data_IF_448096609508
#
_entry.id   IF_448096609508
#
_cell.length_a   1.000
_cell.length_b   1.000
_cell.length_c   1.000
_cell.angle_alpha   90.00
_cell.angle_beta   90.00
_cell.angle_gamma   90.00
#
_symmetry.space_group_name_H-M   'P 1'
#
loop_
_entity.id
_entity.type
_entity.pdbx_description
1 polymer ?
#
# COMPACT_ATOMS: atom_id res chain seq x y z
N UNK A 1 45.04 56.01 -8.50
CA UNK A 1 45.76 55.79 -6.91
C UNK A 1 43.95 55.31 -6.05
N UNK A 2 43.90 54.41 -5.08
CA UNK A 2 44.83 53.06 -5.43
C UNK A 2 43.90 52.20 -3.99
N UNK A 3 44.13 50.94 -4.20
CA UNK A 3 43.51 49.54 -3.29
C UNK A 3 41.83 49.21 -3.31
N UNK A 4 41.86 48.52 -3.89
CA UNK A 4 42.38 47.10 -3.81
C UNK A 4 42.02 46.04 -2.40
N UNK A 5 40.76 45.65 -2.39
CA UNK A 5 40.52 44.70 -1.38
C UNK A 5 39.75 43.86 -2.23
N UNK A 6 40.54 42.41 -2.37
CA UNK A 6 40.05 41.30 -2.95
C UNK A 6 39.20 40.50 -1.83
N UNK A 7 38.06 39.86 -2.29
CA UNK A 7 37.93 38.67 -1.48
C UNK A 7 37.16 37.48 -2.48
N UNK A 8 38.36 36.48 -2.89
CA UNK A 8 37.93 35.18 -3.42
C UNK A 8 37.26 34.22 -2.88
N UNK A 9 35.99 34.37 -3.13
CA UNK A 9 34.71 33.02 -2.33
C UNK A 9 35.52 32.07 -3.53
N UNK A 10 35.98 31.09 -3.35
CA UNK A 10 36.20 29.73 -3.67
C UNK A 10 35.10 29.07 -3.21
N UNK A 11 33.47 29.20 -4.46
CA UNK A 11 32.80 28.03 -4.24
C UNK A 11 33.36 26.86 -5.52
N UNK A 12 34.04 25.84 -4.85
CA UNK A 12 33.84 24.85 -4.90
C UNK A 12 32.50 23.98 -5.92
N UNK A 13 32.22 24.22 -6.91
CA UNK A 13 31.59 23.97 -8.12
C UNK A 13 31.94 22.74 -8.62
N UNK A 14 31.78 21.36 -7.04
CA UNK A 14 32.16 20.25 -8.01
C UNK A 14 30.65 19.14 -7.87
N UNK A 15 30.60 18.77 -8.93
CA UNK A 15 30.19 17.65 -9.37
C UNK A 15 28.41 17.10 -8.77
N UNK A 16 27.29 18.16 -9.30
CA UNK A 16 26.23 18.04 -9.29
C UNK A 16 25.67 17.58 -10.59
N UNK A 17 26.49 18.41 -11.36
CA UNK A 17 26.02 18.18 -13.00
C UNK A 17 26.67 16.94 -13.82
N UNK A 18 27.99 16.27 -12.98
CA UNK A 18 28.68 15.26 -13.36
C UNK A 18 28.12 13.77 -12.97
N UNK A 19 27.45 14.15 -11.82
CA UNK A 19 26.49 13.00 -10.92
C UNK A 19 25.52 12.81 -11.86
N UNK A 20 24.53 13.58 -12.33
CA UNK A 20 23.22 14.16 -12.84
C UNK A 20 23.56 13.52 -14.46
N UNK A 21 24.74 14.00 -15.28
CA UNK A 21 25.74 13.78 -16.62
C UNK A 21 25.53 11.92 -16.51
N UNK A 22 26.43 11.73 -15.29
CA UNK A 22 26.45 10.02 -15.26
C UNK A 22 25.14 9.45 -15.04
N UNK A 23 24.11 9.75 -14.58
CA UNK A 23 23.11 9.06 -14.04
C UNK A 23 22.19 9.09 -15.34
N UNK A 24 22.07 10.28 -16.02
CA UNK A 24 21.73 10.69 -17.39
C UNK A 24 22.02 9.52 -18.54
N UNK A 25 23.54 9.57 -18.49
CA UNK A 25 24.58 9.02 -19.40
C UNK A 25 24.39 7.34 -19.36
N UNK A 26 24.28 6.75 -17.96
CA UNK A 26 24.28 5.77 -17.41
C UNK A 26 22.42 5.27 -17.92
N UNK A 27 21.52 6.09 -18.05
CA UNK A 27 20.10 5.61 -18.05
C UNK A 27 19.89 5.48 -19.94
N UNK A 28 20.38 6.56 -20.40
CA UNK A 28 20.43 6.30 -21.81
C UNK A 28 21.18 5.50 -22.47
N UNK A 29 22.53 4.91 -22.01
CA UNK A 29 23.07 3.63 -21.95
C UNK A 29 22.42 2.31 -21.82
N UNK A 30 21.47 2.55 -20.72
CA UNK A 30 20.63 1.13 -20.35
C UNK A 30 19.24 1.47 -21.28
N UNK A 31 19.02 2.57 -21.80
CA UNK A 31 17.61 2.64 -22.64
C UNK A 31 17.59 2.24 -24.16
N UNK A 32 19.13 2.66 -24.55
CA UNK A 32 19.68 1.36 -25.83
C UNK A 32 20.14 0.01 -25.86
N UNK A 33 19.91 -0.07 -24.88
CA UNK A 33 20.21 -1.96 -24.58
C UNK A 33 18.49 -2.58 -25.05
N UNK A 34 18.37 -2.36 -26.10
CA UNK A 34 17.25 -2.47 -26.58
C UNK A 34 17.48 -4.36 -27.33
N UNK A 35 17.54 -5.34 -26.28
CA UNK A 35 17.80 -6.54 -26.39
C UNK A 35 17.16 -7.42 -27.80
N UNK A 36 18.31 -8.01 -28.36
CA UNK A 36 17.93 -8.75 -29.56
C UNK A 36 16.93 -10.10 -29.39
N UNK A 37 17.64 -10.79 -28.16
CA UNK A 37 16.78 -12.02 -27.41
C UNK A 37 15.41 -12.17 -27.29
N UNK A 38 14.73 -11.66 -28.10
CA UNK A 38 13.20 -11.61 -27.66
C UNK A 38 12.32 -13.27 -27.36
N UNK A 39 12.67 -14.15 -28.00
CA UNK A 39 12.59 -15.29 -28.17
C UNK A 39 13.11 -16.01 -26.43
N UNK A 40 14.26 -15.99 -26.28
CA UNK A 40 15.06 -16.14 -25.32
C UNK A 40 13.91 -15.70 -24.03
N UNK A 41 13.94 -14.52 -24.09
CA UNK A 41 13.32 -13.47 -22.72
C UNK A 41 11.40 -14.31 -22.57
N UNK A 42 11.16 -14.19 -23.98
CA UNK A 42 9.33 -14.99 -23.73
C UNK A 42 9.49 -16.66 -23.27
N UNK A 43 10.71 -16.90 -23.67
CA UNK A 43 10.62 -18.23 -23.11
C UNK A 43 11.31 -18.08 -21.47
N UNK A 44 12.13 -17.74 -21.05
CA UNK A 44 12.91 -17.61 -19.61
C UNK A 44 11.12 -17.10 -18.91
N UNK A 45 10.30 -15.81 -19.58
CA UNK A 45 9.32 -15.79 -18.96
C UNK A 45 8.18 -16.54 -18.88
N UNK A 46 7.67 -17.71 -19.81
CA UNK A 46 6.78 -18.45 -19.92
C UNK A 46 7.25 -19.44 -18.65
N UNK A 47 9.12 -19.74 -18.69
CA UNK A 47 9.12 -20.68 -17.25
C UNK A 47 8.60 -19.91 -15.69
N UNK A 48 9.27 -19.20 -15.69
CA UNK A 48 8.66 -17.88 -14.26
C UNK A 48 7.23 -18.14 -14.05
N UNK A 49 6.51 -17.78 -15.13
CA UNK A 49 4.82 -17.74 -14.69
C UNK A 49 4.14 -19.17 -14.84
N UNK A 50 5.04 -19.72 -14.93
CA UNK A 50 4.48 -21.30 -15.10
C UNK A 50 4.06 -21.89 -13.55
N UNK A 51 3.24 -22.70 -13.17
CA UNK A 51 2.64 -22.75 -11.78
C UNK A 51 3.58 -24.00 -11.01
N UNK A 52 4.10 -24.71 -11.75
CA UNK A 52 4.91 -26.01 -11.66
C UNK A 52 6.11 -25.21 -11.44
N UNK A 53 6.85 -24.66 -12.24
CA UNK A 53 8.12 -23.15 -11.09
C UNK A 53 7.70 -23.34 -10.23
N UNK A 54 6.32 -22.05 -9.64
CA UNK A 54 6.19 -21.85 -8.38
C UNK A 54 5.99 -22.92 -7.42
N UNK A 55 5.20 -24.03 -7.55
CA UNK A 55 5.46 -25.26 -7.30
C UNK A 55 6.84 -25.37 -6.52
N UNK A 56 8.03 -25.89 -7.61
CA UNK A 56 9.02 -26.55 -7.16
C UNK A 56 9.41 -25.10 -6.38
N UNK A 57 9.44 -23.93 -6.53
CA UNK A 57 10.24 -23.34 -5.73
C UNK A 57 9.50 -23.35 -4.26
N UNK A 58 8.51 -22.97 -3.80
CA UNK A 58 7.96 -23.51 -2.79
C UNK A 58 8.25 -24.25 -1.91
N UNK A 59 8.23 -25.89 -2.58
CA UNK A 59 8.67 -26.72 -2.20
C UNK A 59 10.42 -26.77 -2.02
N UNK A 60 11.14 -26.05 -2.47
CA UNK A 60 12.36 -25.55 -2.09
C UNK A 60 12.53 -25.31 -0.98
N UNK A 61 12.17 -23.85 -0.86
CA UNK A 61 12.21 -23.27 0.53
C UNK A 61 11.44 -24.01 1.40
N UNK A 62 10.19 -24.57 1.65
CA UNK A 62 9.85 -25.06 2.39
C UNK A 62 10.84 -26.49 3.07
N UNK A 63 11.17 -27.25 2.16
CA UNK A 63 12.07 -28.01 2.34
C UNK A 63 13.62 -27.89 3.17
N UNK A 64 14.47 -26.51 2.37
CA UNK A 64 15.11 -26.11 3.33
C UNK A 64 14.69 -25.74 4.65
N UNK A 65 13.70 -24.91 5.08
CA UNK A 65 12.75 -25.23 6.18
C UNK A 65 12.97 -25.87 7.17
N UNK A 66 13.16 -27.11 6.50
CA UNK A 66 12.58 -28.44 7.04
C UNK A 66 13.92 -29.24 7.88
N UNK A 67 14.83 -28.84 6.95
CA UNK A 67 16.54 -29.29 6.91
C UNK A 67 17.07 -28.27 8.29
N UNK A 68 16.91 -26.89 8.03
CA UNK A 68 16.90 -25.81 9.38
C UNK A 68 16.54 -26.39 10.43
N UNK A 69 15.04 -27.24 10.68
CA UNK A 69 14.72 -27.76 11.86
C UNK A 69 15.76 -28.86 12.33
N UNK A 70 16.05 -29.85 11.39
CA UNK A 70 16.56 -31.09 11.95
C UNK A 70 18.12 -30.56 12.22
N UNK A 71 18.66 -29.57 11.68
CA UNK A 71 19.89 -29.28 11.81
C UNK A 71 20.07 -28.56 13.49
N UNK A 72 18.98 -28.16 13.66
CA UNK A 72 18.84 -27.69 15.32
C UNK A 72 19.41 -28.96 16.62
N UNK A 73 18.88 -30.25 16.28
CA UNK A 73 19.78 -31.40 17.24
C UNK A 73 20.87 -31.35 16.80
N UNK A 74 21.47 -31.39 18.25
CA UNK A 74 22.80 -31.97 17.40
C UNK A 74 23.12 -32.95 17.21
N UNK A 75 22.73 -34.48 17.32
CA UNK A 75 22.88 -35.49 17.54
C UNK A 75 22.95 -35.68 15.98
N UNK A 76 21.67 -35.34 15.34
CA UNK A 76 21.24 -35.50 13.92
C UNK A 76 22.51 -34.66 12.96
N UNK A 77 22.91 -33.74 13.54
CA UNK A 77 23.28 -32.56 12.98
C UNK A 77 24.64 -33.09 12.55
N UNK A 78 25.42 -34.18 13.91
CA UNK A 78 26.61 -34.26 13.76
C UNK A 78 26.65 -35.92 12.55
N UNK A 79 25.72 -36.63 12.42
CA UNK A 79 25.66 -37.84 12.17
C UNK A 79 25.22 -37.31 10.25
N UNK A 80 24.97 -35.99 10.30
CA UNK A 80 23.88 -35.78 8.75
C UNK A 80 24.91 -34.67 8.24
N UNK A 81 25.93 -34.49 8.84
CA UNK A 81 26.51 -32.83 8.55
C UNK A 81 26.97 -32.64 7.35
N UNK A 82 27.68 -33.47 6.40
CA UNK A 82 27.47 -33.88 4.81
C UNK A 82 26.41 -33.52 4.12
N UNK A 83 25.01 -33.77 4.25
CA UNK A 83 24.27 -33.96 3.60
C UNK A 83 23.35 -32.55 3.86
N UNK A 84 23.56 -31.70 5.36
CA UNK A 84 23.21 -30.65 5.52
C UNK A 84 24.03 -29.16 4.90
N UNK A 85 25.46 -30.08 4.68
CA UNK A 85 26.25 -28.96 3.65
C UNK A 85 25.64 -28.93 2.61
N UNK A 86 25.82 -30.34 2.05
CA UNK A 86 25.50 -30.03 0.33
C UNK A 86 23.92 -29.33 -0.01
N UNK A 87 23.11 -30.42 1.02
CA UNK A 87 21.69 -29.30 0.78
C UNK A 87 21.16 -27.76 0.35
N UNK A 88 21.95 -26.97 1.72
CA UNK A 88 22.47 -26.04 1.66
C UNK A 88 22.94 -25.34 0.67
N UNK A 89 23.97 -26.01 -0.27
CA UNK A 89 24.51 -25.10 -1.26
C UNK A 89 23.47 -25.32 -2.71
N UNK A 90 22.49 -26.58 -2.53
CA UNK A 90 21.65 -26.97 -3.56
C UNK A 90 20.60 -25.87 -3.67
N UNK A 91 20.34 -25.33 -2.58
CA UNK A 91 19.44 -24.25 -2.11
C UNK A 91 19.25 -22.98 -2.82
N UNK A 92 20.49 -22.63 -2.30
CA UNK A 92 21.11 -21.30 -2.35
C UNK A 92 21.45 -21.83 -4.27
N UNK A 93 21.85 -22.29 -4.89
CA UNK A 93 21.74 -22.56 -5.82
C UNK A 93 20.50 -22.39 -6.97
N UNK A 94 19.91 -23.41 -6.37
CA UNK A 94 17.98 -22.68 -6.79
C UNK A 94 17.66 -21.44 -6.98
N UNK A 95 18.05 -20.97 -5.52
CA UNK A 95 17.09 -19.66 -5.22
C UNK A 95 18.18 -18.55 -6.13
N UNK A 96 19.61 -18.72 -6.38
CA UNK A 96 19.90 -17.64 -7.24
C UNK A 96 20.02 -18.13 -8.68
N UNK A 97 19.77 -19.03 -8.81
CA UNK A 97 19.39 -19.47 -10.57
C UNK A 97 17.64 -18.50 -10.92
N UNK A 98 16.84 -18.49 -9.99
CA UNK A 98 15.43 -17.98 -10.12
C UNK A 98 15.97 -16.72 -9.96
N UNK A 99 16.45 -16.11 -8.96
CA UNK A 99 17.28 -14.13 -9.63
C UNK A 99 17.78 -13.80 -10.65
N UNK A 100 18.62 -14.73 -11.05
CA UNK A 100 19.09 -14.44 -12.47
C UNK A 100 18.29 -14.53 -13.55
N UNK A 101 17.55 -15.86 -13.50
CA UNK A 101 16.00 -15.61 -14.56
C UNK A 101 15.00 -14.40 -14.37
N UNK A 102 14.96 -13.80 -13.14
CA UNK A 102 13.89 -12.96 -13.16
C UNK A 102 14.57 -11.81 -13.51
N UNK A 103 15.44 -11.44 -13.17
CA UNK A 103 16.61 -10.23 -13.37
C UNK A 103 16.68 -10.06 -15.12
N UNK A 104 16.99 -11.67 -15.82
CA UNK A 104 17.58 -11.33 -17.29
C UNK A 104 16.05 -11.05 -17.88
N UNK A 105 14.91 -11.42 -17.66
CA UNK A 105 13.55 -11.20 -18.60
C UNK A 105 13.12 -9.52 -18.23
N UNK A 106 13.53 -8.54 -17.12
CA UNK A 106 13.51 -7.63 -17.03
C UNK A 106 13.87 -6.44 -16.40
N UNK A 107 15.36 -6.24 -16.19
CA UNK A 107 16.29 -5.51 -14.94
C UNK A 107 15.56 -4.46 -14.36
N UNK A 108 15.07 -3.38 -15.39
CA UNK A 108 14.20 -2.36 -15.20
C UNK A 108 12.64 -2.50 -14.55
N UNK A 109 12.42 -2.94 -14.97
CA UNK A 109 10.72 -3.62 -14.21
C UNK A 109 10.88 -4.32 -13.00
N UNK A 110 11.97 -4.95 -12.87
CA UNK A 110 12.42 -5.81 -11.80
C UNK A 110 12.26 -4.64 -10.78
N UNK A 111 12.91 -4.07 -10.32
CA UNK A 111 13.11 -2.95 -8.89
C UNK A 111 12.17 -2.05 -8.64
N UNK A 112 11.26 -2.33 -9.63
CA UNK A 112 9.67 -1.25 -9.46
C UNK A 112 9.08 -2.24 -8.39
N UNK A 113 9.05 -3.46 -8.94
CA UNK A 113 7.79 -4.12 -7.72
C UNK A 113 8.43 -4.44 -6.65
N UNK A 114 8.10 -4.25 -5.67
CA UNK A 114 8.09 -4.08 -3.87
C UNK A 114 8.82 -5.35 -3.57
N UNK A 115 7.44 -6.39 -4.14
CA UNK A 115 8.29 -7.73 -4.38
C UNK A 115 9.49 -8.46 -4.44
N UNK A 116 9.89 -7.91 -5.18
CA UNK A 116 10.94 -8.20 -6.24
C UNK A 116 12.50 -7.57 -5.08
N UNK A 117 11.85 -6.18 -4.61
CA UNK A 117 12.83 -6.12 -3.81
C UNK A 117 13.25 -7.19 -2.71
N UNK A 118 12.41 -7.19 -2.20
CA UNK A 118 12.25 -8.60 -0.96
C UNK A 118 13.00 -9.75 -1.44
N UNK A 119 12.95 -10.25 -2.73
CA UNK A 119 13.44 -11.28 -3.32
C UNK A 119 15.13 -10.85 -3.51
N UNK A 120 15.76 -9.67 -3.64
CA UNK A 120 17.25 -9.21 -3.62
C UNK A 120 17.39 -9.11 -1.84
N UNK A 121 17.30 -8.64 -0.90
CA UNK A 121 16.85 -8.90 0.09
C UNK A 121 17.30 -10.03 0.60
N UNK A 122 16.34 -11.01 0.52
CA UNK A 122 16.49 -12.21 0.65
C UNK A 122 17.71 -12.79 0.12
N UNK A 123 18.11 -12.73 -1.19
CA UNK A 123 19.67 -13.51 -1.65
C UNK A 123 20.82 -12.44 -1.60
N UNK A 124 20.68 -11.49 -0.63
CA UNK A 124 21.95 -10.62 0.00
C UNK A 124 22.18 -11.57 1.25
N UNK A 125 21.12 -11.62 2.08
CA UNK A 125 21.02 -12.50 3.32
C UNK A 125 21.65 -13.78 3.13
N UNK A 126 21.28 -14.53 2.28
CA UNK A 126 21.65 -15.68 2.01
C UNK A 126 23.18 -15.91 1.68
N UNK A 127 23.68 -14.85 0.98
CA UNK A 127 25.32 -14.70 0.38
C UNK A 127 26.04 -14.44 1.58
N UNK A 128 25.13 -13.08 2.36
CA UNK A 128 26.71 -12.67 3.65
C UNK A 128 27.38 -13.89 4.50
N UNK A 129 26.74 -15.28 4.96
CA UNK A 129 27.73 -15.83 5.81
C UNK A 129 28.77 -16.50 4.50
N UNK A 130 28.43 -16.83 3.44
CA UNK A 130 29.51 -17.44 2.27
C UNK A 130 30.46 -16.35 2.10
N UNK A 131 30.20 -14.52 1.48
CA UNK A 131 30.96 -13.90 2.01
C UNK A 131 31.88 -13.74 3.38
N UNK A 132 31.37 -13.87 4.34
CA UNK A 132 31.96 -13.34 5.63
C UNK A 132 32.89 -14.47 6.44
N UNK A 133 32.57 -16.12 5.38
CA UNK A 133 33.45 -16.90 5.81
C UNK A 133 34.68 -17.14 5.30
N UNK A 134 34.75 -16.16 3.91
CA UNK A 134 35.82 -16.21 2.75
C UNK A 134 36.68 -15.10 2.96
N UNK A 135 36.02 -13.81 3.74
CA UNK A 135 36.60 -12.94 3.88
C UNK A 135 37.52 -13.00 5.41
N UNK A 136 37.03 -13.23 6.31
CA UNK A 136 37.18 -13.22 7.81
C UNK A 136 37.74 -14.53 8.84
N UNK A 137 37.49 -15.71 8.22
CA UNK A 137 38.09 -16.86 8.23
C UNK A 137 36.81 -17.22 9.12
N UNK A 138 36.99 -18.67 9.88
CA UNK A 138 35.99 -19.76 10.18
C UNK A 138 35.59 -18.82 12.04
N UNK A 139 36.63 -18.08 12.73
CA UNK A 139 36.32 -17.81 13.81
C UNK A 139 35.69 -16.12 14.31
N UNK A 140 34.66 -15.71 13.36
CA UNK A 140 34.14 -14.55 13.87
C UNK A 140 33.04 -14.65 14.51
N UNK A 141 32.60 -14.18 15.71
CA UNK A 141 31.98 -14.04 16.77
C UNK A 141 30.50 -14.14 15.98
N UNK A 142 30.42 -12.71 15.39
CA UNK A 142 28.98 -12.66 14.63
C UNK A 142 28.42 -13.52 13.27
N UNK A 143 29.56 -14.56 13.55
CA UNK A 143 29.13 -15.48 12.57
C UNK A 143 27.67 -16.35 12.31
N UNK A 144 27.32 -16.26 14.25
CA UNK A 144 26.26 -17.05 14.49
C UNK A 144 25.15 -16.37 13.90
N UNK A 145 25.15 -14.93 14.42
CA UNK A 145 24.36 -14.40 13.83
C UNK A 145 23.67 -14.29 12.46
N UNK A 146 24.92 -14.11 11.79
CA UNK A 146 24.89 -14.14 10.07
C UNK A 146 24.46 -15.74 9.65
N UNK A 147 24.25 -16.69 10.55
CA UNK A 147 23.67 -17.76 10.31
C UNK A 147 22.60 -18.15 10.60
N UNK A 148 21.94 -17.20 11.56
CA UNK A 148 20.41 -17.62 11.93
C UNK A 148 19.53 -16.41 11.20
N UNK A 149 20.39 -15.35 10.85
CA UNK A 149 19.85 -14.26 9.44
C UNK A 149 19.25 -15.38 8.70
N UNK A 150 20.12 -16.39 7.76
CA UNK A 150 19.45 -17.45 6.97
C UNK A 150 18.28 -17.70 6.83
N UNK A 151 18.09 -18.07 7.90
CA UNK A 151 16.09 -18.42 8.36
C UNK A 151 15.23 -17.85 7.48
N UNK A 152 15.50 -16.53 8.02
CA UNK A 152 14.73 -15.46 7.02
C UNK A 152 14.69 -15.64 5.43
N UNK A 153 15.23 -16.54 5.03
CA UNK A 153 14.92 -17.00 3.47
C UNK A 153 13.55 -17.83 3.59
N UNK A 154 13.25 -18.06 4.58
CA UNK A 154 11.68 -18.55 4.35
C UNK A 154 10.33 -17.20 4.41
N UNK A 155 10.72 -16.22 4.33
CA UNK A 155 9.92 -14.92 3.79
C UNK A 155 10.01 -15.07 2.32
N UNK A 156 10.65 -15.66 1.47
CA UNK A 156 10.86 -16.12 0.19
C UNK A 156 9.01 -16.88 -0.18
N UNK A 157 8.87 -17.24 0.82
CA UNK A 157 7.43 -18.02 0.38
C UNK A 157 6.32 -16.66 0.58
N UNK A 158 6.55 -15.39 1.22
CA UNK A 158 5.73 -14.51 0.46
C UNK A 158 5.80 -13.85 -0.79
N UNK A 159 6.48 -13.98 -1.35
CA UNK A 159 6.51 -13.95 -2.61
C UNK A 159 6.01 -14.36 -3.60
N UNK A 160 5.58 -16.10 -3.24
CA UNK A 160 5.03 -16.65 -3.74
C UNK A 160 3.59 -17.65 -3.46
N UNK A 161 3.05 -16.53 -2.36
CA UNK A 161 1.59 -17.06 -1.92
C UNK A 161 0.82 -15.50 -1.89
N UNK A 162 -0.05 -15.67 -2.75
CA UNK A 162 -0.80 -14.31 -2.85
C UNK A 162 -2.01 -15.00 -1.31
N UNK A 163 -2.24 -15.17 -0.84
CA UNK A 163 -2.45 -15.23 0.77
C UNK A 163 -1.80 -14.71 1.26
N UNK A 164 -0.50 -15.04 1.52
CA UNK A 164 0.57 -14.27 2.28
C UNK A 164 0.46 -12.71 2.31
N UNK A 165 0.56 -12.27 0.71
CA UNK A 165 0.98 -10.81 0.34
C UNK A 165 -0.74 -10.16 0.79
N UNK A 166 -1.69 -11.06 0.23
CA UNK A 166 -2.51 -10.26 1.14
C UNK A 166 -3.09 -9.95 1.89
N UNK A 167 -2.37 -11.02 3.45
CA UNK A 167 -2.23 -10.75 4.83
C UNK A 167 -1.44 -9.36 4.93
N UNK A 168 -0.19 -9.46 4.50
CA UNK A 168 0.99 -8.48 5.01
C UNK A 168 0.14 -7.40 4.47
N UNK A 169 -0.39 -7.06 3.43
CA UNK A 169 -1.11 -5.63 2.44
C UNK A 169 -2.23 -4.98 3.55
N UNK A 170 -2.58 -6.20 3.60
CA UNK A 170 -3.43 -5.73 5.23
C UNK A 170 -2.88 -5.29 6.55
N UNK A 171 -2.29 -6.25 6.69
CA UNK A 171 -1.60 -5.78 7.89
C UNK A 171 -0.62 -4.51 7.52
N UNK A 172 -0.03 -4.24 6.45
CA UNK A 172 0.85 -2.50 6.35
C UNK A 172 -0.51 -1.50 6.46
N UNK A 173 -1.55 -1.75 5.88
CA UNK A 173 -2.69 -0.87 6.02
C UNK A 173 -3.08 -0.53 7.79
N UNK A 174 -3.07 -1.57 8.57
CA UNK A 174 -3.35 -0.96 10.05
C UNK A 174 -2.28 -0.30 10.31
N UNK A 175 -0.78 -1.10 9.78
CA UNK A 175 0.16 -0.32 10.58
C UNK A 175 0.32 1.15 10.65
N UNK A 176 0.03 1.65 9.15
CA UNK A 176 -0.09 2.82 8.91
C UNK A 176 -0.43 3.61 9.89
N UNK A 177 -1.76 3.71 10.23
CA UNK A 177 -3.42 4.09 11.44
C UNK A 177 -2.28 3.61 12.52
N UNK A 178 -1.52 2.67 13.27
CA UNK A 178 -1.20 2.60 14.49
C UNK A 178 -0.07 2.97 14.48
N UNK A 179 0.58 3.51 13.54
CA UNK A 179 2.06 4.15 13.20
C UNK A 179 2.35 5.60 14.53
N UNK A 180 0.99 6.18 14.08
CA UNK A 180 0.99 7.92 15.13
C UNK A 180 1.11 7.69 17.03
N UNK A 181 0.12 6.45 16.85
CA UNK A 181 -0.04 6.30 18.49
C UNK A 181 1.26 5.56 18.90
N UNK A 182 1.82 4.45 17.77
CA UNK A 182 3.18 4.10 18.40
C UNK A 182 3.96 5.03 18.45
N UNK A 183 3.99 6.34 17.73
CA UNK A 183 4.97 7.03 17.78
C UNK A 183 4.83 8.25 19.76
N UNK A 184 3.88 8.56 19.94
CA UNK A 184 3.03 9.22 21.27
C UNK A 184 3.55 8.07 22.03
N UNK A 185 3.20 6.71 22.16
CA UNK A 185 3.74 5.87 23.29
C UNK A 185 5.19 6.01 23.47
N UNK A 186 6.35 5.55 22.61
CA UNK A 186 7.09 6.11 22.27
C UNK A 186 8.10 7.15 23.04
N UNK A 187 7.45 8.32 22.74
CA UNK A 187 7.64 9.70 23.24
C UNK A 187 7.07 9.66 24.78
N UNK A 188 6.30 8.91 25.13
CA UNK A 188 5.68 8.92 26.55
C UNK A 188 7.02 7.71 26.91
N UNK A 189 7.08 6.97 26.60
CA UNK A 189 8.22 6.04 27.19
C UNK A 189 9.33 6.87 27.19
N UNK A 190 10.15 7.75 26.12
CA UNK A 190 10.89 8.60 26.55
C UNK A 190 11.47 9.53 27.73
N UNK A 191 10.27 9.98 27.90
CA UNK A 191 10.32 10.65 28.68
C UNK A 191 10.09 10.49 30.55
N UNK A 192 9.71 9.11 30.44
CA UNK A 192 9.39 8.45 31.51
C UNK A 192 11.00 7.69 32.14
N UNK A 193 11.72 7.04 30.87
CA UNK A 193 12.57 6.49 31.14
C UNK A 193 13.84 7.51 31.20
N UNK A 194 13.72 8.84 31.20
CA UNK A 194 14.90 9.58 31.96
C UNK A 194 14.43 10.12 33.31
N UNK A 195 12.66 10.01 33.36
CA UNK A 195 12.51 9.98 34.88
C UNK A 195 12.99 8.92 35.16
N UNK A 196 12.98 7.44 34.99
CA UNK A 196 13.45 6.70 35.86
C UNK A 196 14.65 6.49 35.90
N UNK A 197 15.71 6.87 35.07
CA UNK A 197 17.04 6.89 35.49
C UNK A 197 17.35 7.93 36.19
N UNK A 198 16.76 9.07 36.37
CA UNK A 198 17.57 10.18 37.34
C UNK A 198 16.39 9.64 38.81
N UNK A 199 15.90 8.87 38.85
CA UNK A 199 14.95 8.63 40.18
C UNK A 199 15.73 7.38 40.26
N UNK A 200 16.13 6.61 39.82
CA UNK A 200 16.15 4.96 40.35
C UNK A 200 17.80 4.91 39.91
N UNK A 201 18.23 5.42 38.44
CA UNK A 201 19.52 5.14 38.15
C UNK A 201 20.51 5.16 38.74
N UNK A 202 20.63 5.74 40.30
CA UNK A 202 21.65 6.14 41.33
C UNK A 202 22.61 5.34 41.39
N UNK A 203 24.38 4.98 40.96
CA UNK A 203 25.10 4.60 41.06
C UNK A 203 25.69 3.81 42.04
N UNK A 204 24.97 4.35 43.41
CA UNK A 204 25.41 3.82 44.74
C UNK A 204 24.03 3.03 45.56
N UNK A 205 23.19 3.42 45.03
CA UNK A 205 21.54 3.02 45.35
C UNK A 205 20.63 2.58 44.74
N UNK A 206 20.97 3.07 42.96
CA UNK A 206 19.88 2.92 42.57
C UNK A 206 20.17 1.54 42.03
N UNK A 207 18.95 1.32 41.17
CA UNK A 207 18.95 -0.55 40.11
C UNK A 207 19.31 0.08 38.81
N UNK A 208 20.69 -0.11 39.03
CA UNK A 208 21.36 -0.02 37.66
C UNK A 208 21.18 -1.12 36.50
N UNK A 209 20.44 -2.13 37.09
CA UNK A 209 19.70 -3.55 35.98
C UNK A 209 18.78 -2.88 34.88
N UNK A 210 17.77 -2.41 35.56
CA UNK A 210 16.48 -1.37 35.47
C UNK A 210 17.03 -0.34 34.39
N UNK A 211 17.62 0.68 35.62
CA UNK A 211 17.73 2.33 35.23
C UNK A 211 18.72 2.95 35.15
N UNK A 212 20.11 1.72 34.60
CA UNK A 212 21.02 2.34 34.95
C UNK A 212 21.85 2.71 33.71
N UNK A 213 20.95 2.63 32.38
CA UNK A 213 20.96 3.10 30.87
C UNK A 213 19.70 3.67 30.37
N UNK A 214 19.90 4.44 30.05
CA UNK A 214 18.39 5.15 28.63
C UNK A 214 17.80 3.35 28.06
N UNK A 215 18.48 2.80 27.31
CA UNK A 215 18.15 1.43 26.87
C UNK A 215 17.96 0.24 27.79
N UNK A 216 18.62 0.13 28.76
CA UNK A 216 18.18 -0.70 30.24
C UNK A 216 16.52 -0.52 30.66
N UNK A 217 16.41 1.24 30.68
CA UNK A 217 14.84 1.77 31.00
C UNK A 217 14.33 1.58 30.08
N UNK A 218 14.30 1.59 28.90
CA UNK A 218 13.18 1.80 27.69
C UNK A 218 12.72 -0.16 27.74
N UNK A 219 14.03 -1.05 27.91
CA UNK A 219 12.93 -2.34 28.05
C UNK A 219 12.45 -2.70 29.24
N UNK A 220 12.78 -2.06 30.40
CA UNK A 220 12.22 -1.88 32.02
C UNK A 220 10.48 -1.52 31.79
N UNK A 221 10.25 -0.44 31.07
CA UNK A 221 9.46 0.50 30.91
C UNK A 221 8.08 -0.44 30.02
N UNK A 222 8.98 -1.10 28.86
CA UNK A 222 8.58 -1.80 27.80
C UNK A 222 7.67 -2.94 28.52
N UNK A 223 8.43 -3.82 29.20
CA UNK A 223 7.73 -4.44 30.38
C UNK A 223 6.29 -4.36 30.96
N UNK A 224 6.46 -2.76 31.79
CA UNK A 224 5.84 -2.46 32.33
C UNK A 224 4.40 -1.66 31.60
N UNK A 225 4.50 -1.66 30.18
CA UNK A 225 3.37 -1.64 29.60
C UNK A 225 2.89 -2.26 29.00
N UNK A 226 3.54 -3.51 29.03
CA UNK A 226 2.15 -5.03 28.58
C UNK A 226 2.11 -5.79 30.24
N UNK A 227 2.18 -4.80 31.17
CA UNK A 227 1.61 -4.89 32.58
C UNK A 227 2.59 -5.95 33.25
N UNK A 228 3.46 -6.34 32.06
CA UNK A 228 4.37 -8.14 32.72
C UNK A 228 5.67 -8.05 33.93
N UNK A 229 5.93 -8.40 34.83
CA UNK A 229 6.31 -8.35 35.84
C UNK A 229 6.66 -7.04 36.77
N UNK A 230 5.60 -6.31 36.48
CA UNK A 230 5.51 -5.08 37.17
C UNK A 230 5.67 -5.12 39.13
N UNK A 231 4.89 -6.21 39.38
CA UNK A 231 5.17 -6.50 40.84
C UNK A 231 6.37 -6.75 41.65
N UNK A 232 7.02 -7.54 41.14
CA UNK A 232 8.40 -8.00 41.08
C UNK A 232 9.31 -6.64 40.88
N UNK A 233 9.10 -5.88 39.74
CA UNK A 233 10.47 -4.67 40.09
C UNK A 233 9.78 -3.97 41.19
N UNK A 234 9.16 -3.90 41.59
CA UNK A 234 7.87 -3.26 42.32
C UNK A 234 8.29 -3.23 43.82
N UNK A 235 8.20 -4.38 43.75
CA UNK A 235 8.95 -5.35 45.11
C UNK A 235 10.53 -4.84 45.27
N UNK A 236 11.42 -4.78 44.01
CA UNK A 236 12.64 -4.44 44.18
C UNK A 236 13.11 -2.99 44.72
N UNK A 237 11.90 -2.05 44.12
CA UNK A 237 12.37 -0.82 44.45
C UNK A 237 11.65 -0.33 45.64
N UNK A 238 11.11 -0.99 46.13
CA UNK A 238 10.71 -0.95 47.67
C UNK A 238 11.40 -1.79 48.82
N UNK A 239 12.02 -2.87 48.04
CA UNK A 239 12.95 -3.34 49.02
C UNK A 239 14.28 -2.04 49.46
N UNK A 240 14.57 -1.06 48.50
CA UNK A 240 15.69 -0.11 48.61
C UNK A 240 14.60 0.89 48.69
N UNK A 241 14.06 1.31 49.40
CA UNK A 241 13.38 2.09 49.97
C UNK A 241 12.95 3.72 48.70
N UNK A 242 12.50 3.36 47.40
CA UNK A 242 11.98 4.01 46.66
C UNK A 242 10.82 4.89 47.22
N UNK A 243 10.78 5.83 47.64
CA UNK A 243 9.20 6.12 48.44
C UNK A 243 8.18 6.56 47.21
N UNK A 244 8.80 7.12 46.25
CA UNK A 244 8.36 7.81 44.73
C UNK A 244 7.84 6.21 43.73
N UNK A 245 8.48 5.25 44.23
CA UNK A 245 8.90 4.31 43.01
C UNK A 245 7.05 3.61 42.70
N UNK A 246 6.22 3.50 43.67
CA UNK A 246 4.84 3.24 43.73
C UNK A 246 4.20 4.21 42.36
N UNK A 247 4.44 5.44 43.25
CA UNK A 247 3.42 6.51 42.08
C UNK A 247 4.35 6.55 40.76
N UNK A 248 5.49 6.44 40.51
CA UNK A 248 5.60 6.33 39.11
C UNK A 248 5.46 4.85 38.34
N UNK A 249 5.20 3.34 38.88
CA UNK A 249 4.81 2.73 38.46
C UNK A 249 3.69 2.59 38.06
N UNK A 250 2.93 2.91 39.13
CA UNK A 250 1.21 2.96 39.04
C UNK A 250 0.96 4.18 37.67
N UNK A 251 1.52 5.20 37.61
CA UNK A 251 1.22 6.28 36.67
C UNK A 251 1.20 5.89 35.14
N UNK A 252 2.52 5.30 35.57
CA UNK A 252 3.11 4.80 33.69
C UNK A 252 2.59 3.51 33.45
N UNK A 253 1.44 2.59 34.23
CA UNK A 253 1.22 1.83 33.68
C UNK A 253 -0.37 2.16 33.22
N UNK A 254 -0.75 2.92 34.06
CA UNK A 254 -2.35 3.96 33.90
C UNK A 254 -2.50 4.65 32.41
N UNK A 255 -1.31 5.30 32.21
CA UNK A 255 -1.13 5.94 31.09
C UNK A 255 -0.23 4.84 30.21
N UNK A 256 0.70 4.25 30.11
CA UNK A 256 0.92 3.59 28.72
C UNK A 256 -0.79 2.51 28.74
N UNK A 257 -1.56 2.31 29.69
CA UNK A 257 -3.05 1.32 29.68
C UNK A 257 -3.95 2.21 28.47
N UNK A 258 -4.14 3.47 28.91
CA UNK A 258 -4.70 4.07 28.24
C UNK A 258 -4.13 4.53 26.82
N UNK A 259 -2.96 4.81 26.05
CA UNK A 259 -2.39 5.20 25.09
C UNK A 259 -2.87 3.54 24.40
N UNK A 260 -2.30 2.25 24.93
CA UNK A 260 -3.00 1.12 24.09
C UNK A 260 -4.10 1.12 23.61
N UNK A 261 -5.40 1.79 25.02
CA UNK A 261 -6.57 1.34 24.97
C UNK A 261 -7.12 2.36 23.68
N UNK A 262 -6.42 3.45 24.06
CA UNK A 262 -6.52 4.74 22.60
C UNK A 262 -6.54 3.74 21.57
N UNK A 263 -5.24 3.37 21.04
CA UNK A 263 -4.70 2.45 20.05
C UNK A 263 -5.92 1.95 19.60
N UNK A 264 -6.45 0.77 20.30
CA UNK A 264 -7.36 -0.30 20.02
C UNK A 264 -8.59 0.63 19.25
N UNK A 265 -8.84 1.71 20.42
CA UNK A 265 -9.98 2.06 19.71
C UNK A 265 -9.86 3.24 18.65
N UNK A 266 -8.51 3.55 18.54
CA UNK A 266 -8.89 4.40 17.33
C UNK A 266 -8.35 3.85 16.22
N UNK A 267 -8.02 2.31 16.02
CA UNK A 267 -7.70 1.50 15.03
C UNK A 267 -9.36 0.77 14.82
N UNK A 268 -9.94 0.57 15.51
CA UNK A 268 -11.27 -0.10 16.16
C UNK A 268 -12.43 0.92 14.99
N UNK A 269 -12.34 2.07 15.29
CA UNK A 269 -13.07 2.84 14.75
C UNK A 269 -12.58 3.46 13.43
N UNK A 270 -11.48 3.34 12.85
CA UNK A 270 -10.81 3.46 11.44
C UNK A 270 -11.68 2.46 10.57
N UNK A 271 -11.52 0.66 11.58
CA UNK A 271 -12.16 -0.54 10.84
C UNK A 271 -13.51 -0.39 10.51
N UNK A 272 -14.53 0.26 11.58
CA UNK A 272 -15.50 0.66 11.73
C UNK A 272 -16.22 1.68 10.52
N UNK A 273 -15.23 2.97 10.89
CA UNK A 273 -15.63 3.52 10.01
C UNK A 273 -15.62 3.06 8.02
N UNK A 274 -14.29 2.54 7.52
CA UNK A 274 -14.47 2.02 6.54
C UNK A 274 -15.52 0.96 6.13
N UNK A 275 -15.70 0.29 7.04
CA UNK A 275 -16.80 -0.89 6.68
C UNK A 275 -18.21 0.05 6.54
N UNK A 276 -18.32 0.56 7.05
CA UNK A 276 -19.43 1.79 7.07
C UNK A 276 -19.69 2.32 5.77
N UNK A 277 -18.40 2.89 4.91
CA UNK A 277 -18.54 3.60 4.26
C UNK A 277 -18.59 2.63 2.85
N UNK A 278 -18.03 1.47 3.46
CA UNK A 278 -18.05 0.59 2.23
C UNK A 278 -19.32 -0.15 1.88
N UNK A 279 -20.05 -0.56 3.23
CA UNK A 279 -21.52 -0.61 2.94
C UNK A 279 -22.44 0.59 2.08
N UNK A 280 -22.04 1.38 2.85
CA UNK A 280 -23.22 2.33 2.10
C UNK A 280 -22.55 3.02 0.69
N UNK A 281 -21.46 2.46 0.33
CA UNK A 281 -20.90 2.78 -1.47
C UNK A 281 -21.93 1.25 -2.02
N UNK A 282 -21.81 0.51 -1.26
CA UNK A 282 -22.56 -0.92 -2.15
C UNK A 282 -23.94 -0.89 -2.26
N UNK A 283 -24.93 -0.47 -1.25
CA UNK A 283 -25.93 0.24 -1.14
C UNK A 283 -26.30 1.50 -2.42
N UNK A 284 -25.47 2.17 -2.09
CA UNK A 284 -25.87 3.42 -3.38
C UNK A 284 -25.75 2.39 -4.79
N UNK A 285 -24.43 1.46 -4.79
CA UNK A 285 -24.48 1.45 -6.13
C UNK A 285 -25.68 0.21 -7.00
N UNK A 286 -25.95 -0.66 -5.25
CA UNK A 286 -27.19 -1.64 -5.78
C UNK A 286 -28.55 -0.31 -6.07
N UNK A 287 -29.10 0.29 -5.45
CA UNK A 287 -29.97 1.54 -5.69
C UNK A 287 -29.83 1.89 -7.15
N UNK A 288 -28.83 2.43 -7.81
CA UNK A 288 -28.36 2.98 -9.09
C UNK A 288 -28.77 2.08 -9.80
N UNK A 289 -28.37 0.74 -9.59
CA UNK A 289 -28.67 -0.68 -10.96
C UNK A 289 -30.17 -0.74 -10.93
N UNK A 290 -30.38 -0.97 -10.06
CA UNK A 290 -32.48 -1.19 -9.72
C UNK A 290 -33.19 0.03 -10.54
N UNK A 291 -32.58 1.46 -10.11
CA UNK A 291 -33.07 2.37 -10.87
C UNK A 291 -32.78 2.14 -12.32
N UNK A 292 -31.68 2.69 -12.74
CA UNK A 292 -31.37 1.74 -14.09
C UNK A 292 -32.02 0.59 -14.88
N UNK A 293 -32.56 -0.59 -14.13
CA UNK A 293 -32.96 -1.55 -15.03
C UNK A 293 -34.41 -0.74 -15.11
N UNK A 294 -35.45 -0.26 -14.13
CA UNK A 294 -36.88 0.21 -13.95
C UNK A 294 -36.63 1.29 -14.96
N UNK A 295 -35.26 2.77 -15.39
CA UNK A 295 -35.42 3.61 -16.25
C UNK A 295 -35.69 2.48 -17.62
N UNK A 296 -34.90 1.66 -18.13
CA UNK A 296 -34.86 0.99 -18.99
C UNK A 296 -36.15 0.26 -19.53
N UNK A 297 -36.63 -0.50 -18.46
CA UNK A 297 -38.08 -0.82 -18.99
C UNK A 297 -38.84 0.49 -19.08
N UNK A 298 -39.23 1.00 -18.51
CA UNK A 298 -40.24 2.60 -18.85
C UNK A 298 -40.04 3.22 -20.55
N UNK A 299 -38.60 3.58 -20.85
CA UNK A 299 -37.80 3.66 -22.18
C UNK A 299 -39.02 2.63 -23.35
N UNK A 300 -37.87 1.27 -22.77
CA UNK A 300 -38.91 0.28 -23.52
C UNK A 300 -40.36 0.52 -23.89
N UNK A 301 -41.15 0.45 -22.79
CA UNK A 301 -42.57 0.61 -22.82
C UNK A 301 -42.86 2.34 -23.78
N UNK A 302 -41.90 2.91 -23.60
CA UNK A 302 -42.51 4.07 -24.25
C UNK A 302 -41.83 4.10 -25.48
N UNK A 303 -41.11 3.43 -26.46
CA UNK A 303 -40.72 3.66 -28.08
C UNK A 303 -41.73 2.31 -28.17
N UNK A 304 -42.64 1.66 -27.29
CA UNK A 304 -43.30 0.21 -28.10
C UNK A 304 -44.50 1.46 -28.08
N UNK A 305 -45.00 1.78 -27.21
CA UNK A 305 -46.42 2.85 -27.64
C UNK A 305 -46.32 4.02 -28.55
N UNK A 306 -44.83 4.69 -28.57
CA UNK A 306 -44.69 5.86 -29.75
C UNK A 306 -44.38 4.91 -30.90
N UNK A 307 -43.81 3.62 -31.43
CA UNK A 307 -44.12 2.51 -32.86
C UNK A 307 -45.09 2.29 -32.71
N UNK A 308 -46.45 1.71 -32.27
CA UNK A 308 -47.63 1.30 -32.12
C UNK A 308 -48.65 2.72 -32.63
N UNK A 309 -48.17 3.87 -32.33
CA UNK A 309 -49.04 5.23 -32.51
C UNK A 309 -48.52 5.61 -34.26
N UNK A 310 -47.47 4.99 -34.38
CA UNK A 310 -46.73 5.87 -35.99
C UNK A 310 -47.08 4.67 -36.79
N UNK A 311 -47.25 2.96 -36.48
CA UNK A 311 -48.15 2.31 -37.36
C UNK A 311 -49.57 2.50 -37.63
N UNK A 312 -50.37 3.04 -36.52
CA UNK A 312 -51.32 3.72 -36.63
C UNK A 312 -51.72 4.93 -37.90
N UNK A 313 -51.01 5.54 -37.43
CA UNK A 313 -50.77 6.83 -37.99
C UNK A 313 -50.68 6.17 -39.91
N UNK A 314 -49.64 5.72 -40.12
CA UNK A 314 -49.24 4.85 -41.45
C UNK A 314 -50.54 4.36 -41.95
N UNK A 315 -50.86 3.44 -41.30
CA UNK A 315 -52.05 2.48 -41.68
C UNK A 315 -53.57 3.19 -42.06
N UNK A 316 -54.07 4.50 -41.19
CA UNK A 316 -54.95 5.16 -41.61
C UNK A 316 -54.49 5.97 -42.69
N UNK A 317 -54.61 5.62 -44.19
CA UNK A 317 -54.78 6.52 -45.02
C UNK A 317 -56.37 7.69 -44.67
N UNK A 318 -56.08 8.27 -44.82
CA UNK A 318 -57.04 9.69 -44.17
C UNK A 318 -57.66 10.05 -42.54
N UNK A 319 -56.70 10.33 -41.90
CA UNK A 319 -57.40 12.09 -41.22
C UNK A 319 -55.63 12.72 -40.95
N UNK A 320 -55.28 14.28 -41.09
CA UNK A 320 -54.23 15.03 -40.69
C UNK A 320 -55.12 14.99 -39.25
N UNK A 321 -53.97 14.77 -38.70
CA UNK A 321 -53.41 14.92 -36.90
C UNK A 321 -54.63 15.92 -36.26
N UNK A 322 -54.61 17.61 -37.38
CA UNK A 322 -55.38 18.50 -36.94
C UNK A 322 -56.45 18.50 -37.40
N UNK A 323 -57.24 16.97 -38.35
CA UNK A 323 -58.61 17.02 -38.39
C UNK A 323 -58.92 16.07 -37.25
N UNK A 324 -57.68 15.37 -36.49
CA UNK A 324 -59.02 14.38 -34.87
C UNK A 324 -58.93 15.31 -34.12
N UNK A 325 -57.36 16.62 -33.91
CA UNK A 325 -57.43 17.46 -32.83
C UNK A 325 -58.68 18.85 -33.25
N UNK A 326 -59.27 18.54 -34.28
CA UNK A 326 -60.74 19.70 -35.00
C UNK A 326 -61.86 18.86 -34.67
N UNK A 327 -61.88 17.61 -34.51
CA UNK A 327 -62.95 17.05 -34.03
C UNK A 327 -63.28 16.95 -32.44
N UNK A 328 -62.53 16.87 -32.21
CA UNK A 328 -62.01 16.67 -30.12
C UNK A 328 -62.31 18.09 -30.00
N UNK A 329 -62.20 19.29 -30.67
CA UNK A 329 -62.43 20.82 -30.54
C UNK A 329 -63.67 20.79 -30.17
N UNK A 330 -64.19 20.25 -31.44
CA UNK A 330 -66.13 20.46 -31.45
C UNK A 330 -66.74 19.72 -30.12
N UNK A 331 -66.11 18.91 -29.58
CA UNK A 331 -66.95 18.07 -28.45
C UNK A 331 -66.34 18.62 -26.86
N UNK A 332 -66.07 20.25 -27.17
CA UNK A 332 -65.35 20.50 -25.74
C UNK A 332 -66.61 21.79 -25.48
N UNK A 333 -66.71 21.59 -24.21
CA UNK A 333 -67.57 23.24 -23.59
C UNK A 333 -66.67 24.56 -23.04
N UNK A 334 -66.98 25.65 -23.83
CA UNK A 334 -66.35 26.84 -23.42
C UNK A 334 -64.80 26.86 -22.11
N UNK A 335 -65.25 26.07 -21.56
CA UNK A 335 -64.46 26.26 -20.31
C UNK A 335 -63.44 25.05 -19.63
N UNK A 336 -63.69 24.34 -20.59
CA UNK A 336 -62.50 23.25 -20.92
C UNK A 336 -60.94 23.55 -21.35
N UNK A 337 -60.09 23.27 -20.57
CA UNK A 337 -58.15 22.95 -20.88
C UNK A 337 -58.34 22.44 -22.30
N UNK A 338 -57.50 23.81 -22.98
CA UNK A 338 -56.87 23.28 -24.49
C UNK A 338 -56.02 22.71 -24.96
N UNK A 339 -55.23 21.34 -25.16
CA UNK A 339 -53.76 21.05 -25.55
C UNK A 339 -53.41 22.12 -27.10
N UNK A 340 -53.55 23.14 -26.98
CA UNK A 340 -52.82 23.99 -28.40
C UNK A 340 -51.96 23.35 -29.02
N UNK A 341 -52.57 23.41 -30.77
CA UNK A 341 -51.49 22.70 -31.49
C UNK A 341 -50.20 23.73 -31.83
N UNK A 342 -49.34 23.44 -30.81
CA UNK A 342 -48.22 24.12 -30.54
C UNK A 342 -47.04 23.17 -31.04
N UNK A 343 -45.81 24.15 -32.02
CA UNK A 343 -44.99 23.17 -32.66
C UNK A 343 -44.36 21.95 -31.30
N UNK A 344 -44.60 22.03 -29.97
CA UNK A 344 -43.77 21.08 -29.23
C UNK A 344 -45.44 20.21 -29.11
N UNK A 345 -46.17 20.22 -29.57
CA UNK A 345 -46.68 18.54 -29.49
C UNK A 345 -47.32 18.08 -30.89
N UNK A 346 -46.64 18.21 -32.27
CA UNK A 346 -46.80 17.72 -33.24
C UNK A 346 -45.84 16.70 -32.62
N UNK A 347 -46.04 15.24 -33.43
CA UNK A 347 -45.57 14.07 -33.64
C UNK A 347 -44.35 14.10 -34.49
N UNK A 348 -44.35 14.99 -35.16
CA UNK A 348 -42.78 15.04 -36.09
C UNK A 348 -41.53 15.86 -34.61
N UNK A 349 -41.90 16.73 -34.07
CA UNK A 349 -41.25 17.52 -33.63
C UNK A 349 -40.93 16.64 -32.26
N UNK A 350 -42.02 15.89 -31.53
CA UNK A 350 -41.83 14.50 -30.56
C UNK A 350 -40.69 13.69 -31.14
N UNK A 351 -40.70 13.05 -31.96
CA UNK A 351 -39.83 12.24 -32.84
C UNK A 351 -38.68 13.30 -32.79
N UNK A 352 -38.41 14.18 -33.57
CA UNK A 352 -36.99 15.06 -33.17
C UNK A 352 -36.63 15.26 -31.70
N UNK A 353 -37.64 15.42 -31.36
CA UNK A 353 -37.11 15.76 -29.66
C UNK A 353 -36.63 15.06 -29.10
N UNK A 354 -37.33 13.80 -28.56
CA UNK A 354 -36.83 12.47 -28.76
C UNK A 354 -35.06 11.87 -29.03
N UNK A 355 -34.97 11.96 -30.37
CA UNK A 355 -34.23 11.86 -31.28
C UNK A 355 -32.65 12.80 -30.83
N UNK A 356 -33.01 13.59 -30.43
CA UNK A 356 -32.14 14.68 -29.67
C UNK A 356 -32.09 14.58 -28.57
N UNK A 357 -32.71 14.68 -27.69
CA UNK A 357 -32.56 13.64 -25.91
C UNK A 357 -31.61 12.64 -26.16
N UNK A 358 -31.99 11.26 -27.11
CA UNK A 358 -30.93 10.32 -26.96
C UNK A 358 -29.74 10.86 -27.38
N UNK A 359 -29.50 11.38 -28.39
CA UNK A 359 -28.21 12.52 -28.70
C UNK A 359 -27.45 12.88 -27.76
N UNK A 360 -28.29 13.88 -26.83
CA UNK A 360 -27.52 14.41 -25.64
C UNK A 360 -27.27 13.66 -24.63
N UNK A 361 -27.97 12.10 -23.99
CA UNK A 361 -27.70 11.94 -23.26
C UNK A 361 -26.43 10.82 -23.81
N UNK A 362 -26.41 10.26 -25.28
CA UNK A 362 -24.81 10.07 -25.66
C UNK A 362 -23.60 10.82 -25.48
N UNK A 363 -24.22 12.21 -25.82
CA UNK A 363 -22.98 13.23 -25.42
C UNK A 363 -22.46 13.40 -24.03
N UNK A 364 -24.18 13.56 -23.14
CA UNK A 364 -23.00 13.36 -21.59
C UNK A 364 -22.74 12.34 -21.05
N UNK A 365 -23.25 10.92 -21.63
CA UNK A 365 -21.98 9.81 -21.11
C UNK A 365 -20.76 9.74 -21.70
N UNK A 366 -20.80 9.98 -23.32
CA UNK A 366 -19.12 10.59 -23.42
C UNK A 366 -18.14 11.49 -22.38
N UNK A 367 -19.19 12.65 -22.50
CA UNK A 367 -18.62 13.65 -21.37
C UNK A 367 -18.14 12.90 -20.18
N UNK A 368 -18.73 12.38 -19.58
CA UNK A 368 -18.80 11.93 -18.18
C UNK A 368 -17.60 10.52 -18.42
N UNK A 369 -17.55 9.46 -19.38
CA UNK A 369 -16.20 8.99 -19.83
C UNK A 369 -15.15 9.96 -20.23
N UNK A 370 -15.18 10.94 -20.95
CA UNK A 370 -13.90 11.28 -21.08
C UNK A 370 -13.52 12.48 -19.33
N UNK A 371 -14.05 12.72 -18.65
CA UNK A 371 -14.12 13.35 -17.33
C UNK A 371 -13.19 12.23 -16.47
N UNK A 372 -14.13 10.88 -16.47
CA UNK A 372 -13.35 9.65 -15.72
C UNK A 372 -11.80 9.16 -16.34
N UNK A 373 -11.56 9.74 -17.54
CA UNK A 373 -10.22 9.51 -18.14
C UNK A 373 -9.62 10.44 -17.47
N UNK A 374 -10.00 11.82 -17.91
CA UNK A 374 -9.14 12.78 -17.35
C UNK A 374 -8.66 12.60 -15.63
N UNK A 375 -9.71 12.35 -14.80
CA UNK A 375 -9.23 12.00 -13.40
C UNK A 375 -8.60 10.73 -13.14
N UNK A 376 -8.64 9.99 -14.22
CA UNK A 376 -7.86 8.84 -14.06
C UNK A 376 -6.37 9.34 -14.35
N UNK A 377 -5.94 10.34 -15.57
CA UNK A 377 -4.90 10.79 -15.95
C UNK A 377 -4.44 11.55 -14.94
N UNK A 378 -4.88 12.35 -14.15
CA UNK A 378 -4.55 13.48 -12.96
C UNK A 378 -4.31 12.53 -12.28
N UNK A 379 -4.71 11.43 -11.28
CA UNK A 379 -4.23 10.37 -10.71
C UNK A 379 -2.96 9.88 -10.73
N UNK A 380 -2.94 9.36 -12.51
CA UNK A 380 -1.66 8.87 -12.34
C UNK A 380 -0.40 10.11 -12.63
N UNK A 381 -0.70 11.22 -13.01
CA UNK A 381 0.08 12.43 -12.89
C UNK A 381 0.58 12.88 -10.91
N UNK A 382 -0.21 12.74 -10.36
CA UNK A 382 -0.58 13.27 -8.62
C UNK A 382 0.52 12.06 -8.31
N UNK A 383 0.23 10.69 -8.49
CA UNK A 383 1.38 9.66 -8.18
C UNK A 383 3.03 9.71 -8.97
N UNK A 384 2.90 10.49 -10.18
CA UNK A 384 4.25 10.52 -10.87
C UNK A 384 4.82 11.69 -10.51
N UNK A 385 4.16 12.83 -9.42
CA UNK A 385 4.50 13.82 -8.94
C UNK A 385 5.93 13.45 -7.53
N UNK A 386 7.05 14.20 -7.89
CA UNK A 386 8.01 13.67 -7.25
C UNK A 386 8.00 14.47 -6.10
N UNK A 387 7.49 13.65 -4.81
CA UNK A 387 6.96 14.40 -2.97
C UNK A 387 8.35 15.81 -2.86
N UNK A 388 8.41 16.48 -3.33
CA UNK A 388 9.22 17.75 -3.01
C UNK A 388 8.23 19.20 -3.49
N UNK A 389 7.48 19.17 -2.43
CA UNK A 389 6.87 21.03 -2.34
C UNK A 389 5.85 20.37 -0.83
N UNK A 390 6.65 19.71 0.08
CA UNK A 390 5.78 20.41 1.19
C UNK A 390 6.70 20.67 2.06
N UNK A 391 8.03 20.81 2.37
CA UNK A 391 8.88 21.54 3.28
C UNK A 391 9.16 22.78 2.34
N UNK A 392 8.91 23.09 1.53
CA UNK A 392 9.12 24.82 1.56
C UNK A 392 8.33 26.29 1.57
N UNK A 393 7.39 25.78 2.31
CA UNK A 393 6.07 26.56 2.74
C UNK A 393 6.20 27.01 4.58
N UNK A 394 6.68 26.52 4.80
CA UNK A 394 6.62 26.80 6.21
C UNK A 394 7.74 27.12 6.79
N UNK A 395 8.75 27.37 6.03
CA UNK A 395 10.18 28.17 6.66
C UNK A 395 10.37 29.53 5.79
N UNK A 396 9.15 30.20 5.43
CA UNK A 396 9.49 32.08 4.85
C UNK A 396 8.41 32.64 5.92
N UNK A 397 7.34 32.48 7.00
CA UNK A 397 6.97 32.86 8.01
C UNK A 397 7.51 33.07 9.03
N UNK A 398 8.61 33.08 9.56
CA UNK A 398 9.46 33.38 10.28
C UNK A 398 10.94 33.85 11.16
N UNK A 399 10.65 34.78 9.53
CA UNK A 399 12.10 35.74 9.33
C UNK A 399 11.40 37.28 9.37
N UNK A 400 10.82 38.07 9.98
CA UNK A 400 10.49 39.57 10.21
C UNK A 400 9.91 39.76 11.82
#
# INVERSE_FOLDING_TARGET
>A
MSQHFNHQNHTRVISSSLIENASLMFYEKIWKFQRKDTECQAFVKRIIMSRLFKIIMISTVSMNAFFMVLWTDYKTRYNLFRLFEVSEVIFVSICSSEFCMKLYVGPINYWRDGYNLLDVIIIIIIFIPYGLRKIKGKHYPYLNIANGMQSLRILKLITYSRGIRTLITAVGQTAYTVASVLILFFVLMFVFAILGFCLFGAPERGDLNNWGNLALAFFTLFSLATVDGWTDLQQQLDDRNFVLSRSFTIIFVLLASFVFLSMFVGVMITHTEDSIKRFERELMLERHVTLMEEKQVILRRQQEEVSKLMRTQKNAEQKSFAELVENFKKTLRHTDPMVLDDFGTSLPFIDVYLSTLDNQDATVSKLQELYYEIVHVLSLMLEDLPHKKQSQSSEKFDER
#
